data_IF_776388940670
#
_entry.id   IF_776388940670
#
_cell.length_a   1.000
_cell.length_b   1.000
_cell.length_c   1.000
_cell.angle_alpha   90.00
_cell.angle_beta   90.00
_cell.angle_gamma   90.00
#
_symmetry.space_group_name_H-M   'P 1'
#
loop_
_entity.id
_entity.type
_entity.pdbx_description
1 polymer ?
#
# COMPACT_ATOMS: atom_id res chain seq x y z
N UNK A 1 -4.20 2.78 8.06
CA UNK A 1 -3.13 3.16 7.15
C UNK A 1 -3.79 3.37 5.54
N UNK A 2 -2.80 3.85 4.59
CA UNK A 2 -2.80 4.15 2.95
C UNK A 2 -2.65 2.50 2.88
N UNK A 3 -2.98 2.79 1.21
CA UNK A 3 -2.31 1.80 0.34
C UNK A 3 -1.21 2.74 -0.84
N UNK A 4 -0.29 2.06 -1.63
CA UNK A 4 0.08 2.74 -2.36
C UNK A 4 -0.59 2.76 -3.51
N UNK A 5 -1.40 2.49 -4.19
CA UNK A 5 -2.47 2.58 -5.21
C UNK A 5 -3.25 4.09 -4.45
N UNK A 6 -3.52 4.11 -3.64
CA UNK A 6 -4.18 5.13 -3.42
C UNK A 6 -3.27 6.48 -3.15
N UNK A 7 -2.05 6.36 -2.87
CA UNK A 7 -0.86 7.42 -3.13
C UNK A 7 -0.36 8.00 -4.22
N UNK A 8 -0.47 6.70 -5.20
CA UNK A 8 -0.24 7.21 -6.46
C UNK A 8 -1.62 8.10 -6.87
N UNK A 9 -2.69 7.96 -6.87
CA UNK A 9 -3.91 8.57 -7.13
C UNK A 9 -3.68 9.87 -6.79
N UNK A 10 -3.63 10.36 -5.08
CA UNK A 10 -3.46 11.55 -4.47
C UNK A 10 -2.68 12.24 -5.03
N UNK A 11 -1.35 11.86 -5.20
CA UNK A 11 -0.06 12.38 -5.70
C UNK A 11 -1.01 12.90 -7.35
N UNK A 12 -1.22 12.07 -8.21
CA UNK A 12 -1.51 12.69 -9.51
C UNK A 12 -2.57 13.62 -9.48
N UNK A 13 -3.47 13.96 -8.64
CA UNK A 13 -4.58 14.67 -8.22
C UNK A 13 -3.43 16.02 -8.01
N UNK A 14 -2.74 15.96 -7.02
CA UNK A 14 -2.05 16.97 -6.37
C UNK A 14 -1.35 17.50 -7.19
N UNK A 15 -0.55 16.79 -7.99
CA UNK A 15 0.44 17.43 -9.07
C UNK A 15 -0.31 17.88 -10.22
N UNK A 16 -1.88 17.28 -10.69
CA UNK A 16 -2.27 18.55 -11.48
C UNK A 16 -3.03 19.11 -10.70
N UNK A 17 -3.39 19.77 -10.15
CA UNK A 17 -3.98 20.71 -9.31
C UNK A 17 -3.18 21.81 -8.57
N UNK A 18 -1.98 21.56 -8.17
CA UNK A 18 -1.09 22.72 -7.90
C UNK A 18 0.31 22.34 -8.84
N UNK A 19 0.67 24.01 -9.02
CA UNK A 19 1.57 24.12 -9.21
C UNK A 19 2.81 23.93 -8.29
N UNK A 20 4.32 23.24 -8.60
CA UNK A 20 5.39 23.12 -7.51
C UNK A 20 6.14 23.57 -8.67
N UNK A 21 7.36 24.26 -7.59
CA UNK A 21 8.72 24.65 -8.03
C UNK A 21 9.68 23.05 -7.45
N UNK A 22 10.30 22.29 -8.03
CA UNK A 22 10.98 21.31 -7.82
C UNK A 22 10.43 20.60 -6.52
N UNK A 23 9.43 20.22 -7.18
CA UNK A 23 8.71 19.19 -4.96
C UNK A 23 9.90 18.44 -4.68
N UNK A 24 9.61 17.56 -3.41
CA UNK A 24 10.27 16.76 -2.87
C UNK A 24 9.13 16.07 -2.22
N UNK A 25 8.82 14.86 -2.68
CA UNK A 25 7.80 13.76 -2.51
C UNK A 25 8.49 12.99 -1.34
N UNK A 26 8.13 12.70 -0.20
CA UNK A 26 8.76 11.54 0.42
C UNK A 26 7.20 10.75 0.72
N UNK A 27 7.58 9.24 0.13
CA UNK A 27 6.27 8.06 1.04
C UNK A 27 7.36 6.82 1.69
N UNK A 28 6.62 6.76 2.88
CA UNK A 28 6.91 5.57 3.43
C UNK A 28 5.88 4.13 3.16
N UNK A 29 6.80 3.43 2.73
CA UNK A 29 6.75 2.57 2.46
C UNK A 29 6.87 1.02 3.46
N UNK A 30 5.85 0.54 3.67
CA UNK A 30 5.81 -0.96 4.59
C UNK A 30 4.91 -2.31 3.98
N UNK A 31 5.75 -3.10 4.64
CA UNK A 31 4.88 -4.68 4.04
C UNK A 31 3.41 -4.53 3.53
N UNK A 32 2.61 -4.28 4.65
CA UNK A 32 1.28 -4.28 4.78
C UNK A 32 1.04 -3.70 3.52
N UNK A 33 1.51 -2.48 2.88
CA UNK A 33 1.11 -1.60 1.81
C UNK A 33 1.34 -2.50 0.61
N UNK A 34 1.86 -3.45 0.52
CA UNK A 34 1.56 -4.83 -0.49
C UNK A 34 0.53 -5.32 -0.46
N UNK A 35 0.26 -5.85 0.69
CA UNK A 35 -1.46 -6.61 0.48
C UNK A 35 -2.44 -5.97 0.43
N UNK A 36 -2.81 -4.41 0.43
CA UNK A 36 -3.15 -3.51 0.18
C UNK A 36 -3.85 -3.24 -1.20
N UNK A 37 -2.52 -3.22 -1.60
CA UNK A 37 -2.70 -2.90 -3.68
C UNK A 37 -3.23 -4.18 -4.18
N UNK A 38 -3.32 -4.79 -3.64
CA UNK A 38 -3.67 -6.47 -4.44
C UNK A 38 -5.43 -7.07 -3.47
N UNK A 39 -5.50 -6.54 -2.89
CA UNK A 39 -6.76 -6.98 -2.55
C UNK A 39 -6.87 -7.90 -1.43
N UNK A 40 -5.55 -8.53 -0.53
CA UNK A 40 -5.30 -9.29 0.25
C UNK A 40 -6.42 -10.22 1.11
N UNK A 41 -6.85 -10.84 0.49
CA UNK A 41 -8.27 -12.01 1.03
C UNK A 41 -8.14 -11.97 2.50
N UNK A 42 -7.60 -11.72 2.85
CA UNK A 42 -7.84 -11.33 4.62
C UNK A 42 -8.14 -9.89 5.29
N UNK A 43 -8.04 -8.96 4.89
CA UNK A 43 -7.61 -7.55 4.88
C UNK A 43 -9.44 -7.26 4.08
N UNK A 44 -9.92 -7.35 3.23
CA UNK A 44 -10.73 -7.30 2.16
C UNK A 44 -12.01 -8.37 2.97
N UNK A 45 -11.72 -9.24 2.82
CA UNK A 45 -12.57 -10.14 4.01
C UNK A 45 -12.77 -9.12 5.11
N UNK A 46 -12.23 -9.15 6.01
CA UNK A 46 -12.13 -7.94 7.15
C UNK A 46 -12.94 -6.71 7.20
N UNK A 47 -12.79 -6.15 6.15
CA UNK A 47 -13.13 -4.73 5.51
C UNK A 47 -15.11 -5.03 5.10
N UNK A 48 -14.90 -5.88 4.44
CA UNK A 48 -15.97 -6.44 3.99
C UNK A 48 -16.72 -6.91 5.07
N UNK A 49 -16.48 -7.48 6.04
CA UNK A 49 -17.93 -7.85 7.15
C UNK A 49 -17.68 -6.97 8.37
N UNK A 50 -16.99 -5.58 8.14
CA UNK A 50 -17.20 -4.80 8.92
C UNK A 50 -17.73 -3.50 8.74
N UNK A 51 -18.01 -3.63 7.27
CA UNK A 51 -18.65 -2.51 6.38
C UNK A 51 -20.04 -3.22 6.38
N UNK A 52 -21.16 -2.23 6.73
CA UNK A 52 -22.62 -2.57 6.76
C UNK A 52 -22.79 -2.51 5.13
N UNK A 53 -22.37 -2.07 3.81
CA UNK A 53 -22.81 -2.07 3.14
C UNK A 53 -21.89 -3.27 1.92
N UNK A 54 -21.04 -3.96 2.92
CA UNK A 54 -20.43 -4.84 2.37
C UNK A 54 -19.13 -4.62 1.14
N UNK A 55 -18.96 -3.22 1.43
CA UNK A 55 -18.31 -2.39 -0.20
C UNK A 55 -16.69 -2.05 0.54
N UNK A 56 -15.70 -2.41 0.13
CA UNK A 56 -14.41 -2.17 -0.12
C UNK A 56 -14.32 -1.13 -1.11
N UNK A 57 -14.14 0.10 -0.28
CA UNK A 57 -13.90 1.79 -1.18
C UNK A 57 -12.26 2.09 -1.10
N UNK A 58 -11.78 1.48 -0.69
CA UNK A 58 -10.36 1.37 -0.94
C UNK A 58 -9.68 0.88 -2.27
N UNK A 59 -9.11 2.41 -2.67
CA UNK A 59 -8.12 1.26 -4.19
C UNK A 59 -7.45 0.16 -4.34
N UNK A 60 -7.63 -0.78 -5.10
CA UNK A 60 -7.09 -2.17 -5.16
C UNK A 60 -6.00 -1.50 -6.77
N UNK A 61 -5.10 -2.79 -7.28
CA UNK A 61 -4.76 -2.90 -8.23
C UNK A 61 -4.54 -4.00 -8.56
N UNK A 62 -4.41 -4.36 -10.28
CA UNK A 62 -3.63 -5.47 -10.79
C UNK A 62 -2.78 -5.14 -11.71
N UNK A 63 -2.27 -6.30 -12.55
CA UNK A 63 -1.31 -6.09 -13.72
C UNK A 63 -2.22 -6.72 -14.20
N UNK A 64 -2.41 -5.87 -15.66
CA UNK A 64 -2.91 -6.63 -17.17
C UNK A 64 -2.19 -7.43 -17.29
N UNK A 65 -2.14 -8.09 -18.77
CA UNK A 65 -1.79 -8.70 -19.25
C UNK A 65 -0.40 -8.50 -20.11
N UNK A 66 -0.19 -7.08 -20.53
CA UNK A 66 0.97 -6.40 -20.70
C UNK A 66 1.88 -5.86 -19.43
N UNK A 67 1.28 -6.18 -18.14
CA UNK A 67 2.37 -5.53 -17.23
C UNK A 67 1.62 -4.09 -16.27
N UNK A 68 0.75 -3.65 -17.42
CA UNK A 68 0.11 -2.66 -17.29
C UNK A 68 -0.72 -2.51 -15.94
N UNK A 69 -0.96 -1.01 -14.76
CA UNK A 69 -1.96 -1.04 -14.10
C UNK A 69 -2.90 -0.71 -14.09
N UNK A 70 -3.79 -1.82 -13.55
CA UNK A 70 -5.29 -1.77 -13.57
C UNK A 70 -6.14 -1.48 -12.26
N UNK A 71 -6.21 -0.05 -12.49
CA UNK A 71 -7.19 -0.01 -11.03
C UNK A 71 -8.43 -0.20 -10.78
N UNK A 72 -9.00 -1.15 -9.65
CA UNK A 72 -10.27 -1.69 -10.08
C UNK A 72 -11.52 -0.99 -9.67
N UNK A 73 -12.27 -0.79 -9.44
CA UNK A 73 -13.49 -0.18 -9.23
C UNK A 73 -13.68 -0.70 -7.48
N UNK A 74 -14.61 0.21 -6.66
CA UNK A 74 -14.83 -0.50 -5.17
C UNK A 74 -15.85 -1.70 -5.76
N UNK A 75 -15.94 -2.70 -4.63
CA UNK A 75 -16.18 -3.66 -4.72
C UNK A 75 -16.85 -4.16 -3.56
N UNK A 76 -18.01 -4.91 -4.04
CA UNK A 76 -19.11 -5.28 -3.21
C UNK A 76 -19.21 -6.78 -2.84
N UNK A 77 -18.56 -6.93 -1.55
CA UNK A 77 -18.24 -8.91 -1.61
C UNK A 77 -19.68 -9.11 -0.81
N UNK A 78 -21.02 -9.07 -1.40
CA UNK A 78 -22.29 -9.41 -0.60
C UNK A 78 -22.66 -10.74 -2.03
N UNK A 79 -23.06 -12.36 -1.34
CA UNK A 79 -23.72 -13.25 -2.31
C UNK A 79 -25.17 -12.99 -1.56
N UNK A 80 -26.14 -12.65 -2.75
CA UNK A 80 -27.20 -12.28 -2.28
C UNK A 80 -28.09 -14.51 -2.25
N UNK A 81 -27.66 -14.87 -0.92
CA UNK A 81 -28.38 -15.85 -0.32
C UNK A 81 -29.86 -15.51 0.11
N UNK A 82 -30.81 -16.06 -0.21
CA UNK A 82 -31.76 -16.18 0.69
C UNK A 82 -31.64 -16.69 2.10
N UNK A 83 -31.95 -15.65 3.65
CA UNK A 83 -31.87 -16.05 4.72
C UNK A 83 -30.45 -15.78 5.02
N UNK A 84 -29.76 -14.87 4.09
CA UNK A 84 -27.83 -14.44 5.05
C UNK A 84 -28.29 -13.59 5.97
N UNK A 85 -28.94 -12.93 6.35
CA UNK A 85 -29.32 -11.87 7.68
C UNK A 85 -30.03 -12.93 8.54
N UNK A 86 -30.70 -13.99 8.30
CA UNK A 86 -31.33 -14.95 9.39
C UNK A 86 -30.92 -16.30 9.78
N UNK A 87 -29.82 -16.60 8.79
CA UNK A 87 -28.89 -18.22 9.05
C UNK A 87 -27.91 -18.00 9.17
N UNK A 88 -27.32 -18.41 10.25
CA UNK A 88 -26.11 -18.53 10.68
C UNK A 88 -25.10 -19.46 9.26
N UNK A 89 -26.18 -20.86 8.85
CA UNK A 89 -25.44 -21.52 7.68
C UNK A 89 -24.72 -20.64 6.34
N UNK A 90 -26.26 -20.21 5.80
CA UNK A 90 -25.78 -19.30 4.94
C UNK A 90 -25.06 -18.14 5.07
N UNK A 91 -25.09 -17.45 5.75
CA UNK A 91 -23.61 -16.94 6.59
C UNK A 91 -22.78 -17.39 6.27
N UNK A 92 -21.76 -18.75 6.84
CA UNK A 92 -21.06 -19.27 6.55
C UNK A 92 -20.70 -20.43 5.59
N UNK A 93 -21.70 -20.06 4.45
CA UNK A 93 -21.05 -20.84 3.19
C UNK A 93 -21.10 -19.25 2.31
N UNK A 94 -20.95 -18.02 2.91
CA UNK A 94 -20.94 -16.83 1.80
C UNK A 94 -19.19 -16.48 2.68
N UNK A 95 -19.40 -17.07 3.79
CA UNK A 95 -17.80 -16.41 4.18
C UNK A 95 -16.44 -17.21 3.69
N UNK A 96 -16.87 -18.71 3.78
CA UNK A 96 -16.25 -19.55 2.73
C UNK A 96 -16.12 -19.37 1.42
N UNK A 97 -17.14 -18.90 0.68
CA UNK A 97 -16.92 -18.65 -0.73
C UNK A 97 -15.84 -17.29 -0.94
N UNK A 98 -16.31 -16.20 -0.03
CA UNK A 98 -15.59 -15.19 -0.27
C UNK A 98 -13.90 -15.93 0.21
N UNK A 99 -13.59 -16.68 1.09
CA UNK A 99 -12.41 -17.01 1.02
C UNK A 99 -11.87 -17.64 -0.25
N UNK A 100 -12.84 -18.68 -0.84
CA UNK A 100 -12.30 -19.57 -1.88
C UNK A 100 -12.08 -18.46 -3.08
N UNK A 101 -13.20 -17.60 -3.27
CA UNK A 101 -12.93 -16.28 -4.54
C UNK A 101 -11.38 -15.40 -4.48
N UNK A 102 -11.41 -14.80 -3.26
CA UNK A 102 -10.33 -13.89 -2.90
C UNK A 102 -8.70 -14.98 -3.12
N UNK A 103 -8.72 -16.00 -2.83
CA UNK A 103 -7.29 -16.94 -3.19
C UNK A 103 -6.93 -17.01 -4.27
N UNK A 104 -8.00 -16.57 -5.06
CA UNK A 104 -7.88 -16.36 -6.76
C UNK A 104 -7.76 -15.34 -7.52
N UNK A 105 -7.72 -14.27 -6.65
CA UNK A 105 -7.82 -12.80 -6.90
C UNK A 105 -6.50 -12.10 -6.94
N UNK A 106 -4.92 -12.84 -6.32
CA UNK A 106 -3.96 -12.06 -5.96
C UNK A 106 -2.73 -12.42 -6.59
N UNK A 107 -2.86 -11.56 -7.80
CA UNK A 107 -1.80 -10.90 -8.42
C UNK A 107 -0.32 -10.94 -7.41
N UNK A 108 0.89 -11.48 -7.89
CA UNK A 108 1.88 -10.69 -6.55
C UNK A 108 1.83 -9.30 -6.34
N UNK A 109 1.89 -9.20 -4.57
CA UNK A 109 1.61 -7.65 -4.06
C UNK A 109 3.08 -7.03 -4.04
N UNK A 110 4.50 -8.25 -4.54
CA UNK A 110 5.58 -6.96 -4.59
C UNK A 110 5.76 -6.56 -5.78
N UNK A 111 5.32 -7.46 -6.98
CA UNK A 111 5.00 -7.02 -8.69
C UNK A 111 4.42 -5.82 -8.58
N UNK A 112 2.94 -5.43 -7.89
CA UNK A 112 2.34 -4.64 -8.55
C UNK A 112 2.51 -3.42 -7.22
N UNK A 113 2.83 -3.73 -6.28
CA UNK A 113 3.68 -2.26 -5.21
C UNK A 113 4.91 -2.25 -6.30
N UNK A 114 5.84 -2.64 -6.45
CA UNK A 114 6.95 -1.88 -7.44
C UNK A 114 6.34 -1.34 -8.56
N UNK A 115 5.16 -1.96 -9.76
CA UNK A 115 4.65 -1.22 -10.86
C UNK A 115 4.22 0.09 -10.32
N UNK A 116 3.74 0.42 -9.04
CA UNK A 116 3.10 1.87 -8.48
C UNK A 116 3.91 2.49 -8.00
N UNK A 117 5.33 2.18 -7.41
CA UNK A 117 6.26 2.58 -7.13
C UNK A 117 6.87 3.44 -8.44
N UNK A 118 7.06 2.43 -9.68
CA UNK A 118 7.75 3.28 -10.89
C UNK A 118 6.52 4.09 -11.57
N UNK A 119 5.37 4.01 -11.39
CA UNK A 119 4.22 5.01 -11.93
C UNK A 119 4.41 6.62 -11.31
N UNK A 120 4.98 6.23 -10.18
CA UNK A 120 4.66 7.03 -8.59
C UNK A 120 6.22 8.18 -9.41
N UNK A 121 6.92 7.76 -9.30
CA UNK A 121 8.67 8.29 -9.80
C UNK A 121 8.24 8.87 -11.03
N UNK A 122 7.65 8.14 -12.10
CA UNK A 122 7.90 8.66 -13.56
C UNK A 122 6.61 10.15 -13.46
N UNK A 123 5.81 9.78 -12.68
CA UNK A 123 5.02 11.15 -12.25
C UNK A 123 5.44 12.05 -11.61
N UNK A 124 6.44 11.84 -10.57
CA UNK A 124 7.41 12.80 -9.96
C UNK A 124 8.41 13.54 -11.06
N UNK A 125 8.73 12.72 -11.01
CA UNK A 125 10.31 13.04 -12.81
C UNK A 125 9.46 13.96 -13.54
N UNK A 126 8.05 13.78 -14.44
CA UNK A 126 7.62 14.66 -15.32
C UNK A 126 7.21 16.22 -14.74
N UNK A 127 6.84 16.11 -13.20
CA UNK A 127 6.68 17.73 -12.61
C UNK A 127 7.99 18.15 -12.20
N UNK A 128 9.14 17.57 -12.29
CA UNK A 128 10.50 18.33 -12.46
C UNK A 128 11.00 18.18 -10.69
N UNK A 129 10.27 16.70 -10.31
CA UNK A 129 10.52 16.92 -8.82
C UNK A 129 11.44 15.22 -8.16
N UNK A 130 11.49 15.47 -7.33
CA UNK A 130 12.34 14.29 -6.45
C UNK A 130 11.95 13.36 -5.89
N UNK A 131 11.47 11.79 -5.68
CA UNK A 131 10.57 11.16 -5.08
C UNK A 131 11.95 10.36 -4.14
N UNK A 132 11.77 10.44 -2.65
CA UNK A 132 12.21 9.09 -1.50
C UNK A 132 11.27 8.64 -1.42
N UNK A 133 11.80 7.39 -1.28
CA UNK A 133 11.23 6.03 -0.62
C UNK A 133 11.51 6.05 1.11
N UNK A 134 10.76 6.27 1.97
CA UNK A 134 11.34 5.79 3.41
C UNK A 134 11.10 4.35 3.54
N UNK A 135 11.99 3.59 4.06
CA UNK A 135 11.47 2.14 4.49
C UNK A 135 11.14 2.37 5.84
N UNK A 136 9.46 1.91 5.93
CA UNK A 136 9.15 2.06 7.96
C UNK A 136 9.36 0.46 8.29
N UNK A 137 8.29 -0.45 7.82
CA UNK A 137 8.29 -1.79 8.97
C UNK A 137 8.55 -2.96 7.82
N UNK A 138 9.37 -3.08 7.62
CA UNK A 138 10.28 -4.23 6.28
C UNK A 138 10.97 -5.13 7.26
N UNK A 139 11.40 -6.26 6.86
CA UNK A 139 12.19 -7.76 7.52
C UNK A 139 13.67 -6.76 6.46
N UNK A 140 15.02 -7.38 6.76
CA UNK A 140 16.22 -7.21 6.22
C UNK A 140 15.96 -7.83 4.67
N UNK A 141 15.05 -8.47 4.41
CA UNK A 141 14.88 -9.31 3.01
C UNK A 141 14.06 -8.55 1.89
N UNK A 142 12.97 -8.12 2.88
CA UNK A 142 12.32 -7.14 1.77
C UNK A 142 13.02 -5.85 1.92
N UNK A 143 14.25 -5.33 2.28
CA UNK A 143 14.71 -4.24 2.46
C UNK A 143 15.62 -4.34 1.27
N UNK A 144 16.35 -5.58 1.11
CA UNK A 144 17.38 -5.78 0.32
C UNK A 144 16.62 -5.84 -1.16
N UNK A 145 15.49 -6.46 -1.36
CA UNK A 145 14.93 -6.48 -2.29
C UNK A 145 14.02 -5.40 -3.08
N UNK A 146 13.94 -4.18 -2.25
CA UNK A 146 13.46 -2.69 -2.27
C UNK A 146 14.43 -2.02 -2.55
N UNK A 147 15.74 -2.08 -1.90
CA UNK A 147 16.98 -1.35 -2.27
C UNK A 147 17.47 -1.65 -3.72
N UNK A 148 17.34 -2.68 -4.20
CA UNK A 148 17.85 -3.41 -5.59
C UNK A 148 17.37 -2.62 -6.33
N UNK A 149 15.78 -2.83 -6.58
CA UNK A 149 14.55 -2.23 -7.50
C UNK A 149 14.88 -0.78 -7.38
N UNK A 150 14.72 0.05 -6.30
CA UNK A 150 15.18 1.51 -6.05
C UNK A 150 15.98 2.04 -6.48
N UNK A 151 17.13 1.21 -6.90
CA UNK A 151 18.68 1.66 -7.41
C UNK A 151 18.39 1.24 -8.77
N UNK A 152 17.67 0.33 -9.47
CA UNK A 152 17.35 -0.17 -10.85
C UNK A 152 16.62 1.26 -11.46
N UNK A 153 15.90 2.06 -10.56
CA UNK A 153 15.01 2.75 -11.58
C UNK A 153 15.85 4.03 -10.93
N UNK A 154 16.73 4.47 -10.78
CA UNK A 154 17.45 6.21 -10.11
C UNK A 154 16.04 6.45 -9.22
N UNK A 155 15.69 5.60 -7.86
CA UNK A 155 14.70 6.11 -7.22
C UNK A 155 15.96 6.14 -5.88
N UNK A 156 15.90 7.04 -5.15
CA UNK A 156 16.17 7.18 -3.77
C UNK A 156 15.51 7.01 -2.69
N UNK A 157 16.31 6.20 -1.70
CA UNK A 157 15.83 5.75 -0.37
C UNK A 157 16.42 6.02 0.98
N UNK A 158 15.43 5.68 1.84
CA UNK A 158 16.12 5.62 3.25
C UNK A 158 15.37 4.36 4.29
N UNK A 159 16.73 3.88 4.61
CA UNK A 159 16.17 2.93 5.11
C UNK A 159 16.03 2.95 6.51
N UNK A 160 14.47 3.26 6.61
CA UNK A 160 14.04 3.62 8.58
C UNK A 160 13.49 2.45 8.64
N UNK A 161 14.26 1.07 8.45
CA UNK A 161 13.10 0.04 8.64
C UNK A 161 13.25 -0.60 10.38
N UNK A 162 12.07 -0.79 10.93
CA UNK A 162 12.46 -1.01 11.71
C UNK A 162 11.50 -2.20 12.80
N UNK A 163 12.13 -3.32 13.81
CA UNK A 163 11.15 -4.22 13.82
C UNK A 163 9.95 -4.19 15.31
N UNK A 164 8.59 -4.13 14.96
CA UNK A 164 8.06 -3.35 15.46
C UNK A 164 8.01 -4.59 17.04
N UNK A 165 8.34 -5.27 17.10
CA UNK A 165 8.63 -6.50 18.40
C UNK A 165 9.86 -6.26 19.10
N UNK A 166 10.58 -5.63 18.91
CA UNK A 166 12.26 -5.74 19.41
C UNK A 166 12.34 -3.85 20.15
N UNK A 167 11.83 -3.07 19.18
CA UNK A 167 11.75 -1.46 19.64
C UNK A 167 10.69 -1.22 20.16
N UNK A 168 11.20 -0.25 21.18
CA UNK A 168 10.14 0.89 22.13
C UNK A 168 9.28 1.68 20.99
N UNK A 169 10.01 1.90 19.85
CA UNK A 169 9.82 3.02 19.08
C UNK A 169 7.76 2.94 18.45
N UNK A 170 7.29 2.05 19.32
CA UNK A 170 6.18 2.37 18.85
C UNK A 170 4.71 2.41 19.88
N UNK A 171 3.87 2.62 19.83
CA UNK A 171 2.88 3.07 20.25
C UNK A 171 2.26 1.21 20.82
N UNK A 172 1.09 1.35 21.61
CA UNK A 172 0.53 -0.31 21.98
C UNK A 172 -0.32 -0.55 20.86
N UNK A 173 -0.69 0.36 20.28
CA UNK A 173 -1.80 -0.01 18.67
C UNK A 173 -0.71 -0.41 17.46
N UNK A 174 0.78 -0.37 17.50
CA UNK A 174 1.51 -0.45 16.79
C UNK A 174 2.01 0.56 15.60
N UNK A 175 1.29 2.22 16.07
CA UNK A 175 1.89 3.13 15.31
C UNK A 175 3.19 3.65 16.02
N UNK A 176 4.18 4.60 15.28
CA UNK A 176 4.68 5.07 15.33
C UNK A 176 4.94 5.92 16.59
N UNK A 177 5.86 6.26 17.63
CA UNK A 177 5.54 7.16 18.20
C UNK A 177 6.17 8.24 17.91
N UNK A 178 6.82 9.24 18.48
CA UNK A 178 7.01 10.66 18.41
C UNK A 178 8.70 10.66 18.24
N UNK A 179 9.92 9.00 19.00
CA UNK A 179 11.11 8.99 18.75
C UNK A 179 11.20 8.20 17.99
N UNK A 180 10.42 7.45 16.58
CA UNK A 180 10.43 6.73 15.88
C UNK A 180 10.58 8.05 14.84
N UNK A 181 9.49 8.72 14.55
CA UNK A 181 8.98 10.00 13.62
C UNK A 181 10.25 11.13 13.74
N UNK A 182 10.61 11.27 14.92
CA UNK A 182 12.25 12.33 14.89
C UNK A 182 13.26 11.65 14.23
N UNK A 183 13.41 9.73 14.66
CA UNK A 183 14.67 9.51 13.85
C UNK A 183 14.46 9.14 12.66
N UNK A 184 13.02 9.15 12.23
CA UNK A 184 12.60 8.97 10.78
C UNK A 184 13.13 10.69 9.57
N UNK A 185 12.60 11.61 10.59
CA UNK A 185 12.94 12.64 9.91
C UNK A 185 14.43 13.32 9.62
N UNK A 186 14.98 12.62 11.01
CA UNK A 186 16.70 13.17 10.92
C UNK A 186 17.43 12.19 9.49
N UNK A 187 17.02 11.10 9.18
CA UNK A 187 17.46 9.86 8.63
C UNK A 187 16.85 10.54 7.38
N UNK A 188 15.80 11.40 6.58
CA UNK A 188 15.16 12.20 5.63
C UNK A 188 16.31 13.03 5.45
N UNK A 189 16.48 13.91 6.69
CA UNK A 189 17.22 15.44 6.38
C UNK A 189 18.60 14.71 5.60
N UNK A 190 19.69 14.16 6.66
CA UNK A 190 20.90 13.29 6.23
C UNK A 190 20.97 12.73 4.95
N UNK A 191 19.54 12.32 4.26
CA UNK A 191 20.19 11.71 2.70
C UNK A 191 20.07 13.09 1.98
N UNK A 192 19.68 13.86 2.26
CA UNK A 192 19.21 15.14 1.46
C UNK A 192 20.72 16.09 0.78
N UNK A 193 21.03 16.19 -0.38
CA UNK A 193 21.83 17.05 -0.90
C UNK A 193 22.27 18.40 -0.05
N UNK A 194 23.41 18.86 0.30
CA UNK A 194 23.65 19.87 0.93
C UNK A 194 23.68 20.94 0.24
#
# INVERSE_FOLDING_TARGET
GYGTCQVLLQLGELIKTHSFVNPLFIYGLSEFHELRNVADPRQDFMIAISSPSRTSYYPVCQLDINGDLLVLPPRTYELHFPFISSSAFFRGLNDLWLQIWFEFLTDDPYLVTKRLIKDMAELVRRADGQLIILFQSMNEAQVAKYSEFLEEIDVKYVNGAFEKDKDELTLSDGHPNAALNERWARMILESLPK
#
